data_IF_772994045831
#
_entry.id   IF_772994045831
#
_cell.length_a   1.000
_cell.length_b   1.000
_cell.length_c   1.000
_cell.angle_alpha   90.00
_cell.angle_beta   90.00
_cell.angle_gamma   90.00
#
_symmetry.space_group_name_H-M   'P 1'
#
loop_
_entity.id
_entity.type
_entity.pdbx_description
1 polymer ?
#
# COMPACT_ATOMS: atom_id res chain seq x y z
N UNK A 1 -4.67 16.73 11.53
CA UNK A 1 -5.54 15.51 12.22
C UNK A 1 -4.91 14.20 11.96
N UNK A 2 -5.05 13.21 12.73
CA UNK A 2 -4.54 11.77 13.32
C UNK A 2 -5.81 11.21 12.69
N UNK A 3 -6.06 10.34 11.50
CA UNK A 3 -7.52 10.13 11.26
C UNK A 3 -7.32 8.59 11.80
N UNK A 4 -6.38 7.78 11.65
CA UNK A 4 -6.37 6.99 12.21
C UNK A 4 -5.15 6.80 13.32
N UNK A 5 -5.40 6.02 14.49
CA UNK A 5 -4.35 5.84 15.89
C UNK A 5 -4.53 4.47 16.20
N UNK A 6 -3.12 3.73 16.23
CA UNK A 6 -3.11 2.95 17.54
C UNK A 6 -2.20 3.22 18.77
N UNK A 7 -2.47 2.89 19.79
CA UNK A 7 -1.78 2.71 20.83
C UNK A 7 -1.56 2.17 21.66
N UNK A 8 0.01 1.53 21.98
CA UNK A 8 0.32 0.53 22.32
C UNK A 8 -0.26 -1.14 21.95
N UNK A 9 -1.11 -1.18 20.89
CA UNK A 9 -1.42 -2.42 20.49
C UNK A 9 -0.84 -3.65 20.67
N UNK A 10 -1.19 -4.76 21.17
CA UNK A 10 -0.51 -5.95 21.54
C UNK A 10 -1.43 -7.21 21.20
N UNK A 11 -0.83 -8.01 20.45
CA UNK A 11 -2.12 -9.38 19.70
C UNK A 11 -0.63 -10.24 20.19
N UNK A 12 -1.38 -11.63 20.67
CA UNK A 12 -0.44 -12.83 21.49
C UNK A 12 -1.08 -13.67 20.58
N UNK A 13 -0.61 -15.16 19.84
CA UNK A 13 -1.48 -15.91 18.88
C UNK A 13 -0.46 -16.70 20.07
N UNK A 14 -1.40 -18.34 19.89
CA UNK A 14 -0.36 -19.46 20.82
C UNK A 14 0.79 -19.40 20.42
N UNK A 15 1.94 -19.15 21.70
CA UNK A 15 3.32 -19.24 21.29
C UNK A 15 3.81 -18.13 20.38
N UNK A 16 3.28 -17.61 20.05
CA UNK A 16 3.61 -16.08 18.89
C UNK A 16 3.01 -14.67 19.26
N UNK A 17 3.91 -13.93 19.76
CA UNK A 17 3.79 -12.31 19.98
C UNK A 17 3.51 -11.76 18.20
N UNK A 18 2.73 -11.62 18.08
CA UNK A 18 2.46 -11.03 16.38
C UNK A 18 2.28 -9.21 16.79
N UNK A 19 2.17 -8.63 17.53
CA UNK A 19 1.96 -7.62 17.93
C UNK A 19 2.78 -7.19 19.22
N UNK A 20 3.41 -6.08 19.78
CA UNK A 20 4.55 -5.85 20.99
C UNK A 20 4.11 -4.50 20.84
N UNK A 21 3.08 -3.47 21.69
CA UNK A 21 2.92 -2.34 22.11
C UNK A 21 3.03 -1.59 20.57
N UNK A 22 2.56 -1.99 19.38
CA UNK A 22 2.53 -1.39 18.11
C UNK A 22 1.59 0.02 18.49
N UNK A 23 2.25 1.16 18.14
CA UNK A 23 1.43 2.54 18.17
C UNK A 23 1.85 3.16 16.46
N UNK A 24 1.10 3.40 15.63
CA UNK A 24 1.17 4.35 14.60
C UNK A 24 0.21 5.36 14.57
N UNK A 25 0.13 6.84 13.82
CA UNK A 25 -0.55 7.39 13.69
C UNK A 25 -0.50 7.68 11.99
N UNK A 26 -1.41 7.69 11.73
CA UNK A 26 -1.96 8.07 10.35
C UNK A 26 -2.82 9.79 10.04
N UNK A 27 -1.95 10.09 9.39
CA UNK A 27 -2.80 11.69 9.18
C UNK A 27 -3.99 11.32 8.08
N UNK A 28 -4.81 12.25 8.24
CA UNK A 28 -5.73 12.66 7.21
C UNK A 28 -5.36 12.84 6.16
N UNK A 29 -6.24 12.57 4.82
CA UNK A 29 -5.73 12.20 3.53
C UNK A 29 -4.25 11.99 2.87
N UNK A 30 -3.69 11.45 3.89
CA UNK A 30 -2.31 10.79 3.44
C UNK A 30 -2.32 8.95 3.11
N UNK A 31 -1.51 8.20 1.85
CA UNK A 31 -0.91 7.33 2.11
C UNK A 31 0.21 7.09 2.85
N UNK A 32 -0.52 6.05 3.74
CA UNK A 32 0.66 5.73 4.83
C UNK A 32 1.06 4.27 4.61
N UNK A 33 2.41 4.53 4.35
CA UNK A 33 2.59 3.05 4.43
C UNK A 33 2.89 2.35 5.10
N UNK A 34 2.42 0.84 5.53
CA UNK A 34 2.54 -0.13 6.49
C UNK A 34 3.91 -1.10 5.89
N UNK A 35 4.84 -1.02 6.37
CA UNK A 35 6.28 -1.93 5.88
C UNK A 35 6.99 -2.94 7.05
N UNK A 36 7.03 -4.00 6.20
CA UNK A 36 7.89 -4.67 7.46
C UNK A 36 7.66 -6.36 6.51
N UNK A 37 8.82 -7.20 6.52
CA UNK A 37 8.97 -8.17 6.31
C UNK A 37 7.52 -9.61 6.24
N UNK A 38 7.49 -10.32 5.72
CA UNK A 38 6.41 -10.91 6.14
C UNK A 38 6.35 -12.08 7.61
N UNK A 39 5.24 -12.04 7.96
CA UNK A 39 5.08 -12.32 9.25
C UNK A 39 5.54 -11.35 10.74
N UNK A 40 5.65 -10.01 10.02
CA UNK A 40 6.09 -9.20 10.87
C UNK A 40 5.28 -8.40 11.84
N UNK A 41 4.01 -8.78 11.23
CA UNK A 41 2.57 -8.66 12.29
C UNK A 41 1.80 -7.22 11.43
N UNK A 42 2.00 -7.22 9.93
CA UNK A 42 1.24 -5.90 9.56
C UNK A 42 -0.29 -6.02 9.24
N UNK A 43 -0.53 -7.76 8.55
CA UNK A 43 -1.50 -7.90 8.93
C UNK A 43 -2.54 -8.61 10.06
N UNK A 44 -1.90 -9.03 11.00
CA UNK A 44 -3.04 -8.77 12.31
C UNK A 44 -3.32 -7.38 12.53
N UNK A 45 -2.37 -6.09 12.54
CA UNK A 45 -2.74 -4.66 12.71
C UNK A 45 -4.21 -4.25 11.74
N UNK A 46 -3.60 -4.86 10.65
CA UNK A 46 -5.02 -4.34 9.59
C UNK A 46 -5.93 -5.00 10.25
N UNK A 47 -6.09 -6.67 10.58
CA UNK A 47 -7.27 -7.51 11.04
C UNK A 47 -7.61 -6.44 12.01
N UNK A 48 -6.81 -6.20 13.12
CA UNK A 48 -7.27 -5.16 14.09
C UNK A 48 -8.00 -3.86 14.17
N UNK A 49 -7.42 -3.01 13.40
CA UNK A 49 -8.29 -2.16 12.72
C UNK A 49 -9.45 -2.35 11.87
N UNK A 50 -9.54 -3.48 11.16
CA UNK A 50 -10.80 -3.87 10.74
C UNK A 50 -11.66 -4.39 11.67
N UNK A 51 -11.13 -4.70 12.84
CA UNK A 51 -12.11 -5.48 13.72
C UNK A 51 -12.97 -7.20 13.43
N UNK A 52 -11.45 -7.51 12.74
CA UNK A 52 -11.68 -8.69 12.35
C UNK A 52 -11.18 -9.56 13.82
N UNK A 53 -9.78 -8.98 14.39
CA UNK A 53 -9.55 -9.92 15.54
C UNK A 53 -9.74 -8.52 16.76
N UNK A 54 -10.04 -9.09 17.69
CA UNK A 54 -9.61 -7.98 18.91
C UNK A 54 -7.74 -7.69 19.39
N UNK A 55 -7.55 -7.10 19.60
CA UNK A 55 -6.36 -6.65 20.33
C UNK A 55 -6.54 -7.25 21.76
N UNK A 56 -5.23 -7.78 22.34
CA UNK A 56 -5.00 -8.30 23.85
C UNK A 56 -4.92 -7.13 24.99
N UNK A 57 -4.72 -6.13 23.93
CA UNK A 57 -4.32 -4.59 25.33
C UNK A 57 -4.20 -3.31 23.94
N UNK A 58 -4.23 -2.05 24.41
CA UNK A 58 -3.86 -1.10 23.61
C UNK A 58 -5.43 -0.63 23.19
N UNK A 59 -5.40 0.36 22.18
CA UNK A 59 -6.59 1.17 21.74
C UNK A 59 -6.30 1.59 20.17
N UNK A 60 -7.25 1.56 19.69
CA UNK A 60 -7.54 1.67 18.14
C UNK A 60 -8.29 3.00 18.70
N UNK A 61 -7.97 4.39 17.95
CA UNK A 61 -9.17 5.15 17.70
C UNK A 61 -8.86 5.65 15.94
N UNK A 62 -10.33 5.76 15.52
CA UNK A 62 -10.66 5.72 14.29
C UNK A 62 -11.37 7.56 14.11
N UNK A 63 -11.05 8.56 13.32
CA UNK A 63 -11.61 9.95 13.52
C UNK A 63 -11.49 10.44 14.78
N UNK A 64 -10.71 10.51 15.69
CA UNK A 64 -10.88 11.05 16.71
C UNK A 64 -11.71 10.23 18.18
N UNK A 65 -12.23 8.95 17.98
CA UNK A 65 -12.87 8.93 18.51
C UNK A 65 -12.41 6.91 18.98
N UNK A 66 -12.53 6.41 19.90
CA UNK A 66 -12.36 5.03 20.51
C UNK A 66 -12.89 4.01 18.68
N UNK A 67 -12.24 3.16 18.28
CA UNK A 67 -12.99 2.51 17.43
C UNK A 67 -14.19 1.43 17.41
N UNK A 68 -15.04 1.69 16.93
CA UNK A 68 -16.69 1.31 17.00
C UNK A 68 -16.93 0.50 16.41
N UNK A 69 -17.81 -0.63 15.95
CA UNK A 69 -18.33 -1.38 14.95
C UNK A 69 -18.94 -0.47 13.61
N UNK A 70 -19.38 0.54 14.00
CA UNK A 70 -19.93 1.22 12.93
C UNK A 70 -19.35 1.62 12.08
N UNK A 71 -17.34 2.18 12.54
CA UNK A 71 -16.30 2.44 11.72
C UNK A 71 -15.94 1.29 10.14
N UNK A 72 -16.94 0.06 10.63
CA UNK A 72 -16.50 -0.95 9.16
C UNK A 72 -17.23 -0.20 8.07
N UNK A 73 -18.48 0.27 7.91
CA UNK A 73 -18.77 1.09 6.80
C UNK A 73 -18.03 2.11 6.93
N UNK A 74 -17.15 2.58 7.35
CA UNK A 74 -16.08 3.56 6.70
C UNK A 74 -14.54 2.93 6.25
N UNK A 75 -14.86 2.25 6.33
CA UNK A 75 -13.59 1.74 6.10
C UNK A 75 -13.61 0.55 4.74
N UNK A 76 -12.51 0.90 3.87
CA UNK A 76 -12.86 -0.09 2.60
C UNK A 76 -11.34 -0.62 2.98
N UNK A 77 -11.26 -2.58 2.98
CA UNK A 77 -10.51 -3.12 3.02
C UNK A 77 -10.26 -4.35 1.66
N UNK A 78 -8.99 -4.00 1.08
CA UNK A 78 -8.61 -5.14 -0.03
C UNK A 78 -8.03 -5.83 1.26
N UNK A 79 -7.77 -7.36 0.97
CA UNK A 79 -7.34 -7.94 1.51
C UNK A 79 -5.62 -8.81 0.69
N UNK A 80 -4.85 -9.08 0.77
CA UNK A 80 -4.00 -10.04 0.08
C UNK A 80 -4.61 -11.32 -0.42
N UNK A 81 -5.25 -11.62 -0.05
CA UNK A 81 -5.89 -13.40 -0.04
C UNK A 81 -7.57 -13.07 -0.70
N UNK A 82 -8.11 -12.99 -1.93
CA UNK A 82 -8.93 -13.27 -2.09
C UNK A 82 -10.45 -13.37 -1.40
N UNK A 83 -11.10 -12.74 -0.93
CA UNK A 83 -12.70 -13.30 -0.48
C UNK A 83 -13.60 -13.42 -1.02
N UNK A 84 -13.45 -13.03 -2.57
CA UNK A 84 -14.77 -13.22 -3.15
C UNK A 84 -15.29 -14.54 -4.19
N UNK A 85 -16.28 -15.11 -3.78
CA UNK A 85 -17.43 -16.02 -4.26
C UNK A 85 -17.44 -16.50 -5.61
N UNK A 86 -16.27 -17.72 -5.62
CA UNK A 86 -15.68 -17.88 -6.77
C UNK A 86 -17.10 -18.43 -7.74
N UNK A 87 -18.09 -19.11 -8.15
CA UNK A 87 -18.96 -19.01 -8.33
C UNK A 87 -20.30 -18.28 -8.50
N UNK A 88 -20.26 -16.76 -7.67
CA UNK A 88 -21.00 -15.77 -8.17
C UNK A 88 -20.54 -14.86 -9.64
N UNK A 89 -21.26 -14.48 -10.03
CA UNK A 89 -21.52 -14.04 -11.38
C UNK A 89 -21.07 -12.27 -10.63
N UNK A 90 -19.99 -11.65 -11.29
CA UNK A 90 -19.37 -10.80 -10.91
C UNK A 90 -20.24 -9.32 -10.68
N UNK A 91 -20.94 -9.43 -11.52
CA UNK A 91 -22.37 -8.19 -10.87
C UNK A 91 -23.08 -8.32 -9.91
N UNK A 92 -23.32 -9.90 -9.55
CA UNK A 92 -24.25 -10.52 -8.93
C UNK A 92 -23.30 -9.63 -7.24
N UNK A 93 -22.28 -10.08 -6.98
CA UNK A 93 -21.33 -10.54 -5.61
C UNK A 93 -20.91 -8.81 -5.84
N UNK A 94 -20.88 -8.05 -6.50
CA UNK A 94 -20.22 -6.91 -6.31
C UNK A 94 -21.63 -6.02 -5.73
N UNK A 95 -22.48 -6.52 -6.50
CA UNK A 95 -23.71 -5.57 -5.92
C UNK A 95 -24.22 -5.89 -4.46
N UNK A 96 -24.47 -6.94 -4.23
CA UNK A 96 -24.51 -7.49 -3.11
C UNK A 96 -23.26 -6.94 -1.81
N UNK A 97 -22.01 -6.81 -2.40
CA UNK A 97 -20.92 -6.41 -1.30
C UNK A 97 -21.15 -4.72 -1.21
N UNK A 98 -21.40 -4.58 -1.84
CA UNK A 98 -21.81 -2.58 -1.89
C UNK A 98 -23.08 -2.58 -0.93
N UNK A 99 -24.31 -3.67 -1.11
CA UNK A 99 -25.73 -3.22 -0.79
C UNK A 99 -25.08 -3.69 1.18
N UNK A 100 -23.93 -4.51 1.46
CA UNK A 100 -23.26 -4.62 2.98
C UNK A 100 -22.81 -3.72 3.21
N UNK A 101 -22.77 -2.69 2.66
CA UNK A 101 -21.88 -1.42 2.61
C UNK A 101 -22.44 -0.44 2.98
N UNK A 102 -23.97 -0.61 2.82
CA UNK A 102 -25.07 0.42 3.00
C UNK A 102 -25.68 0.86 1.63
N UNK A 103 -25.07 0.92 0.68
CA UNK A 103 -25.36 1.08 -0.97
C UNK A 103 -27.00 0.72 -1.06
N UNK A 104 -27.83 1.19 -1.68
CA UNK A 104 -29.02 1.20 -2.35
C UNK A 104 -28.95 -0.02 -3.58
N UNK A 105 -29.79 -1.09 -4.28
CA UNK A 105 -29.17 -1.46 -5.21
C UNK A 105 -29.29 -0.47 -6.22
N UNK A 106 -29.91 0.49 -6.81
CA UNK A 106 -29.62 1.39 -7.76
C UNK A 106 -28.55 2.24 -7.36
N UNK A 107 -28.15 3.09 -6.58
CA UNK A 107 -26.58 3.08 -5.86
C UNK A 107 -25.56 2.45 -6.62
N UNK A 108 -25.91 1.25 -6.14
CA UNK A 108 -24.59 0.12 -6.05
C UNK A 108 -24.47 -0.20 -7.59
N UNK A 109 -25.82 -0.18 -8.39
CA UNK A 109 -25.68 -0.43 -9.93
C UNK A 109 -24.91 0.65 -10.30
N UNK A 110 -25.85 1.74 -10.19
CA UNK A 110 -24.67 3.08 -11.20
C UNK A 110 -23.39 3.65 -10.60
N UNK A 111 -22.89 3.21 -9.86
CA UNK A 111 -21.49 3.09 -9.14
C UNK A 111 -21.04 1.99 -9.49
N UNK A 112 -20.93 0.94 -9.97
CA UNK A 112 -20.37 -0.17 -10.62
C UNK A 112 -20.50 -0.14 -12.31
N UNK A 113 -21.30 0.28 -12.65
CA UNK A 113 -21.75 0.80 -13.95
C UNK A 113 -20.35 1.83 -14.71
N UNK A 114 -20.15 2.73 -14.05
CA UNK A 114 -18.92 3.67 -13.70
C UNK A 114 -17.83 2.82 -13.40
N UNK A 115 -17.49 2.06 -12.55
CA UNK A 115 -16.69 1.60 -12.29
C UNK A 115 -15.91 1.21 -12.96
N UNK A 116 -16.82 -0.26 -13.86
CA UNK A 116 -16.46 -1.04 -14.52
C UNK A 116 -16.70 -0.45 -16.35
N UNK A 117 -16.95 0.37 -16.39
CA UNK A 117 -16.74 1.38 -17.77
C UNK A 117 -15.40 1.86 -17.75
N UNK A 118 -14.50 2.52 -16.32
CA UNK A 118 -13.36 3.20 -16.19
C UNK A 118 -12.22 1.91 -16.31
N UNK A 119 -12.68 0.88 -15.60
CA UNK A 119 -11.81 -0.43 -15.51
C UNK A 119 -12.23 -1.13 -17.35
N UNK A 120 -13.18 -1.02 -18.12
CA UNK A 120 -12.76 -1.65 -19.67
C UNK A 120 -12.95 -2.88 -18.81
N UNK A 121 -14.05 -3.53 -17.81
CA UNK A 121 -14.04 -4.67 -17.57
C UNK A 121 -16.20 -5.27 -17.54
N UNK A 122 -17.01 -4.23 -18.06
CA UNK A 122 -17.95 -4.32 -18.40
C UNK A 122 -18.55 -5.94 -18.70
N UNK A 123 -17.89 -6.10 -20.31
CA UNK A 123 -18.08 -7.62 -20.44
C UNK A 123 -18.18 -8.51 -19.11
N UNK A 124 -17.32 -8.80 -18.31
CA UNK A 124 -17.15 -9.48 -17.39
C UNK A 124 -18.15 -9.30 -16.26
N UNK A 125 -19.48 -8.86 -16.26
CA UNK A 125 -20.49 -8.23 -15.40
C UNK A 125 -20.91 -9.90 -15.13
N UNK A 126 -21.31 -10.92 -16.31
CA UNK A 126 -22.42 -12.01 -16.41
C UNK A 126 -21.16 -13.31 -16.24
N UNK A 127 -20.14 -12.82 -16.15
CA UNK A 127 -19.58 -14.62 -15.97
C UNK A 127 -18.96 -14.59 -14.64
N UNK A 128 -18.78 -15.71 -14.10
CA UNK A 128 -18.57 -16.17 -12.65
C UNK A 128 -16.96 -15.56 -12.70
N UNK A 129 -16.72 -15.73 -11.59
CA UNK A 129 -15.53 -15.12 -11.08
C UNK A 129 -14.32 -16.06 -11.02
N UNK A 130 -14.70 -17.55 -10.63
CA UNK A 130 -13.78 -18.55 -11.26
C UNK A 130 -13.28 -18.29 -12.79
N UNK A 131 -14.24 -17.86 -13.57
CA UNK A 131 -14.02 -17.66 -14.98
C UNK A 131 -12.61 -16.51 -15.57
N UNK A 132 -12.02 -15.99 -14.31
CA UNK A 132 -11.28 -14.05 -14.47
C UNK A 132 -10.21 -15.01 -14.01
N UNK A 133 -9.03 -14.48 -14.59
CA UNK A 133 -7.54 -14.48 -14.25
C UNK A 133 -7.33 -13.89 -12.65
N UNK A 134 -6.44 -14.33 -12.37
CA UNK A 134 -5.93 -13.30 -11.22
C UNK A 134 -5.85 -12.13 -10.85
N UNK A 135 -5.37 -11.56 -11.98
CA UNK A 135 -4.95 -10.09 -12.21
C UNK A 135 -6.37 -9.14 -12.47
N UNK A 136 -7.65 -9.94 -13.50
CA UNK A 136 -8.87 -9.99 -13.16
C UNK A 136 -9.54 -9.74 -12.14
N UNK A 137 -9.92 -10.54 -11.27
CA UNK A 137 -10.47 -10.94 -10.01
C UNK A 137 -9.49 -9.81 -9.03
N UNK A 138 -8.52 -9.62 -9.03
CA UNK A 138 -8.10 -8.61 -8.39
C UNK A 138 -8.69 -6.89 -8.75
N UNK A 139 -8.63 -6.72 -9.99
CA UNK A 139 -9.63 -5.60 -10.46
C UNK A 139 -10.88 -5.17 -9.48
N UNK A 140 -11.89 -6.52 -10.00
CA UNK A 140 -12.89 -6.79 -9.63
C UNK A 140 -13.00 -5.92 -7.72
N UNK A 141 -12.08 -7.04 -6.99
CA UNK A 141 -11.80 -7.06 -5.74
C UNK A 141 -11.99 -5.12 -5.24
N UNK A 142 -10.76 -4.67 -6.28
CA UNK A 142 -10.52 -3.61 -5.74
C UNK A 142 -11.67 -2.37 -5.98
N UNK A 143 -12.64 -2.88 -7.19
CA UNK A 143 -13.82 -2.18 -7.50
C UNK A 143 -14.91 -1.86 -6.00
N UNK A 144 -14.70 -3.43 -5.44
CA UNK A 144 -15.87 -3.39 -4.70
C UNK A 144 -15.38 -3.02 -3.28
N UNK A 145 -13.89 -2.56 -3.46
CA UNK A 145 -13.46 -1.98 -1.82
C UNK A 145 -13.44 -0.75 -2.02
N UNK A 146 -13.78 0.00 -3.06
CA UNK A 146 -13.86 1.46 -3.13
C UNK A 146 -15.23 1.81 -3.45
N UNK A 147 -15.88 0.99 -3.49
CA UNK A 147 -17.65 1.33 -4.59
C UNK A 147 -18.43 2.12 -3.56
N UNK A 148 -18.17 2.21 -2.24
CA UNK A 148 -18.94 2.86 -1.18
C UNK A 148 -18.34 4.09 -0.94
N UNK A 149 -17.00 4.69 -1.56
CA UNK A 149 -16.22 5.83 -0.46
C UNK A 149 -16.06 5.63 0.36
N UNK A 150 -15.45 4.71 0.91
CA UNK A 150 -15.21 4.84 2.34
C UNK A 150 -14.28 6.02 2.76
N UNK A 151 -14.22 6.64 3.91
CA UNK A 151 -12.98 7.64 4.34
C UNK A 151 -11.35 6.93 4.48
N UNK A 152 -11.58 5.56 5.33
CA UNK A 152 -10.40 5.11 5.24
C UNK A 152 -10.47 3.71 4.03
N UNK A 153 -9.50 3.82 3.52
CA UNK A 153 -8.75 2.40 2.51
C UNK A 153 -7.67 1.75 2.70
N UNK A 154 -7.50 0.14 3.16
CA UNK A 154 -6.72 -0.56 3.52
C UNK A 154 -6.47 -1.30 2.31
N UNK A 155 -5.37 -1.03 1.81
CA UNK A 155 -4.93 -1.85 0.46
C UNK A 155 -3.46 -3.15 1.20
N UNK A 156 -4.06 -4.53 1.74
CA UNK A 156 -2.80 -5.04 1.79
C UNK A 156 -2.14 -5.91 0.58
N UNK A 157 -0.70 -5.82 0.19
CA UNK A 157 -0.51 -6.13 -1.11
C UNK A 157 -1.11 -5.95 -2.70
N UNK A 158 -1.57 -4.64 -2.60
CA UNK A 158 -2.12 -4.38 -3.50
C UNK A 158 -1.84 -4.80 -5.21
N UNK A 159 -0.78 -4.46 -5.58
CA UNK A 159 0.11 -5.14 -6.53
C UNK A 159 0.19 -6.75 -7.01
N UNK A 160 0.13 -7.14 -6.06
CA UNK A 160 0.66 -9.30 -5.65
C UNK A 160 -0.16 -9.21 -6.85
N UNK A 161 0.52 -10.28 -8.04
CA UNK A 161 -0.27 -10.71 -8.86
C UNK A 161 -0.92 -9.67 -10.38
N UNK A 162 -0.60 -8.51 -10.09
CA UNK A 162 -0.70 -7.66 -11.56
C UNK A 162 0.69 -8.01 -12.11
N UNK A 163 0.42 -7.96 -13.64
CA UNK A 163 1.47 -7.46 -14.34
C UNK A 163 2.08 -5.44 -14.22
N UNK A 164 3.24 -5.48 -15.01
CA UNK A 164 3.48 -4.28 -14.46
C UNK A 164 2.49 -2.78 -15.64
N UNK A 165 1.83 -2.89 -16.15
CA UNK A 165 0.91 -2.35 -16.64
C UNK A 165 0.23 -2.00 -16.09
N UNK A 166 -0.58 -3.26 -15.10
CA UNK A 166 -2.41 -3.42 -14.20
C UNK A 166 -1.72 -2.24 -13.30
N UNK A 167 -0.15 -2.41 -12.64
CA UNK A 167 0.05 -2.13 -11.55
C UNK A 167 -0.11 -0.63 -11.27
N UNK A 168 0.50 -0.28 -12.17
CA UNK A 168 0.83 1.27 -12.55
C UNK A 168 -0.50 1.98 -12.78
N UNK A 169 -1.45 1.34 -13.24
CA UNK A 169 -2.75 2.00 -13.56
C UNK A 169 -3.72 1.84 -12.08
N UNK A 170 -3.28 0.71 -11.35
CA UNK A 170 -3.70 0.90 -10.21
C UNK A 170 -3.44 1.84 -9.21
N UNK A 171 -1.76 2.24 -9.28
CA UNK A 171 -0.97 3.38 -8.32
C UNK A 171 -2.08 4.48 -8.76
N UNK A 172 -2.27 4.68 -10.05
CA UNK A 172 -2.92 5.93 -10.37
C UNK A 172 -4.31 6.37 -9.86
N UNK A 173 -5.10 5.24 -9.79
CA UNK A 173 -6.30 4.99 -9.10
C UNK A 173 -6.26 5.44 -7.50
N UNK A 174 -5.02 4.55 -6.95
CA UNK A 174 -4.78 5.25 -5.60
C UNK A 174 -4.44 6.79 -5.35
N UNK A 175 -3.74 7.12 -6.34
CA UNK A 175 -3.28 8.83 -6.11
C UNK A 175 -4.58 9.06 -6.37
N UNK A 176 -5.27 9.18 -7.30
CA UNK A 176 -6.48 9.67 -7.69
C UNK A 176 -7.47 9.85 -6.17
N UNK A 177 -7.53 8.72 -5.81
CA UNK A 177 -8.55 8.60 -4.61
C UNK A 177 -7.79 9.40 -3.26
N UNK A 178 -6.92 9.19 -3.22
CA UNK A 178 -6.26 10.49 -2.24
C UNK A 178 -6.67 11.74 -2.73
N UNK A 179 -6.04 12.46 -3.66
CA UNK A 179 -6.36 13.66 -3.86
C UNK A 179 -8.16 13.56 -4.03
N UNK A 180 -9.16 12.53 -4.29
CA UNK A 180 -10.04 13.03 -3.58
C UNK A 180 -10.79 13.35 -2.05
N UNK A 181 -9.33 12.99 -1.29
CA UNK A 181 -9.61 13.26 0.17
C UNK A 181 -9.56 11.87 1.02
N UNK A 182 -9.69 10.99 0.35
CA UNK A 182 -9.36 9.56 0.95
C UNK A 182 -8.16 9.15 1.83
N UNK A 183 -7.94 8.55 3.37
CA UNK A 183 -6.84 8.34 3.84
C UNK A 183 -6.67 6.79 3.07
N UNK A 184 -5.74 6.66 3.06
CA UNK A 184 -5.20 5.68 2.61
C UNK A 184 -3.49 4.34 3.49
N UNK A 185 -3.99 3.12 3.92
CA UNK A 185 -3.53 2.86 4.42
C UNK A 185 -2.37 1.20 3.23
N UNK A 186 -1.41 1.69 2.83
CA UNK A 186 -0.87 0.69 1.84
C UNK A 186 0.52 -0.24 2.74
N UNK A 187 -0.07 -1.85 2.78
CA UNK A 187 0.82 -2.65 3.32
C UNK A 187 1.21 -3.19 2.01
N UNK A 188 2.44 -2.75 1.83
CA UNK A 188 3.97 -3.89 1.36
C UNK A 188 4.97 -4.29 2.01
N UNK A 189 5.93 -5.14 1.08
CA UNK A 189 7.40 -5.40 1.60
C UNK A 189 8.02 -4.94 -0.16
N UNK A 190 7.71 -3.99 -0.59
CA UNK A 190 8.17 -2.91 -1.92
C UNK A 190 8.59 -1.80 -1.38
N UNK A 191 10.15 -1.27 -1.54
CA UNK A 191 10.10 -0.25 -1.14
C UNK A 191 9.99 0.68 -2.22
N UNK A 192 10.33 0.56 -3.42
CA UNK A 192 10.19 1.22 -4.69
C UNK A 192 8.76 1.84 -4.95
N UNK A 193 7.99 0.97 -4.71
CA UNK A 193 6.45 1.11 -4.73
C UNK A 193 5.97 2.45 -3.14
N UNK A 194 6.61 2.41 -2.13
CA UNK A 194 6.51 3.04 -1.12
C UNK A 194 7.08 4.34 -1.69
N UNK A 195 8.17 4.69 -1.79
CA UNK A 195 8.57 6.15 -2.18
C UNK A 195 8.05 7.09 -3.18
N UNK A 196 7.14 6.02 -4.27
CA UNK A 196 6.46 6.68 -5.16
C UNK A 196 4.79 7.29 -4.98
N UNK A 197 4.82 6.37 -4.15
CA UNK A 197 3.30 7.00 -3.59
C UNK A 197 3.21 7.30 -2.47
N UNK A 198 3.97 6.75 -1.14
CA UNK A 198 3.41 6.96 0.32
C UNK A 198 3.94 8.37 0.60
N UNK A 199 3.03 9.07 1.44
CA UNK A 199 3.41 10.29 2.42
C UNK A 199 4.37 9.91 3.56
N UNK A 200 3.82 9.37 4.26
CA UNK A 200 4.01 8.70 5.48
C UNK A 200 4.46 7.34 5.81
N UNK A 201 4.73 6.64 6.72
CA UNK A 201 5.34 5.27 6.85
C UNK A 201 5.46 4.76 8.00
N UNK A 202 5.23 3.80 8.73
CA UNK A 202 5.68 2.76 9.78
C UNK A 202 6.37 1.66 9.13
N UNK A 203 7.59 1.42 9.66
CA UNK A 203 7.93 -0.27 9.45
C UNK A 203 8.12 -0.73 10.59
N UNK A 204 6.95 -1.84 10.80
CA UNK A 204 6.97 -3.18 11.47
C UNK A 204 8.10 -4.42 11.38
N UNK A 205 8.95 -4.39 11.98
CA UNK A 205 10.00 -5.79 12.33
C UNK A 205 9.98 -6.72 13.58
N UNK A 206 9.80 -7.80 13.64
CA UNK A 206 9.55 -8.48 14.92
C UNK A 206 8.41 -8.27 16.30
N UNK A 207 7.52 -7.97 15.28
CA UNK A 207 6.42 -7.27 16.09
C UNK A 207 6.37 -5.98 16.68
N UNK A 208 7.30 -4.96 16.65
CA UNK A 208 7.81 -3.64 16.79
C UNK A 208 7.74 -2.35 15.87
N UNK A 209 7.04 -1.46 15.67
CA UNK A 209 7.40 -0.66 14.94
C UNK A 209 8.88 0.16 14.94
N UNK A 210 9.96 0.03 14.17
CA UNK A 210 11.45 0.29 14.14
C UNK A 210 11.74 1.83 13.71
N UNK A 211 10.81 2.20 12.95
CA UNK A 211 10.91 3.15 12.21
C UNK A 211 9.44 3.96 11.65
N UNK A 212 9.45 4.87 12.13
CA UNK A 212 7.99 6.09 11.59
C UNK A 212 8.81 7.05 11.19
N UNK A 213 7.57 7.84 9.94
CA UNK A 213 7.43 9.33 9.72
C UNK A 213 7.36 9.65 8.40
N UNK A 214 7.45 10.62 7.78
CA UNK A 214 7.27 10.89 6.37
C UNK A 214 8.63 10.27 5.93
N UNK A 215 8.30 10.01 4.45
CA UNK A 215 9.02 9.07 3.79
C UNK A 215 10.39 10.05 3.32
N UNK A 216 10.10 10.78 2.90
CA UNK A 216 11.54 12.01 2.46
C UNK A 216 12.14 12.46 3.75
N UNK A 217 11.50 12.16 4.99
CA UNK A 217 12.66 12.79 5.99
C UNK A 217 13.31 11.56 6.74
N UNK A 218 12.41 10.26 6.33
CA UNK A 218 13.34 9.15 6.63
C UNK A 218 14.13 9.09 5.52
N UNK A 219 14.14 9.34 4.36
CA UNK A 219 15.06 8.87 2.92
C UNK A 219 16.15 9.79 3.40
N UNK A 220 15.98 11.26 3.80
CA UNK A 220 17.43 12.12 3.81
C UNK A 220 18.23 11.63 5.31
N UNK A 221 17.64 10.93 6.23
CA UNK A 221 18.03 10.71 7.00
C UNK A 221 18.72 9.48 7.39
N UNK A 222 18.66 8.47 6.08
CA UNK A 222 19.11 7.07 5.98
C UNK A 222 19.83 7.41 4.51
N UNK A 223 20.02 8.20 3.97
CA UNK A 223 20.85 8.34 2.66
C UNK A 223 22.22 8.56 3.05
N UNK A 224 22.54 7.48 2.02
CA UNK A 224 24.38 7.03 2.59
C UNK A 224 25.11 7.38 2.01
N UNK A 225 24.83 8.53 1.27
CA UNK A 225 25.67 9.37 0.13
C UNK A 225 26.55 8.36 -1.14
N UNK A 226 26.28 7.06 -1.09
CA UNK A 226 26.86 5.81 -1.80
C UNK A 226 26.54 5.77 -3.29
N UNK A 227 27.08 5.90 -4.08
CA UNK A 227 26.14 5.27 -5.41
C UNK A 227 27.08 4.38 -6.27
N UNK A 228 26.08 3.76 -7.23
CA UNK A 228 26.70 2.64 -7.87
C UNK A 228 26.58 3.16 -9.38
N UNK A 229 28.04 3.29 -9.82
CA UNK A 229 28.61 3.37 -11.11
C UNK A 229 28.72 2.74 -12.08
N UNK A 230 27.93 1.87 -12.85
CA UNK A 230 28.41 0.91 -14.04
C UNK A 230 29.13 1.80 -14.77
N UNK A 231 30.82 1.22 -15.10
CA UNK A 231 31.54 2.02 -16.09
C UNK A 231 31.94 1.35 -17.08
N UNK A 232 32.69 1.46 -18.36
CA UNK A 232 33.17 0.69 -19.16
C UNK A 232 34.66 0.38 -19.15
N UNK A 233 35.39 -0.69 -18.95
CA UNK A 233 36.56 -0.92 -18.87
C UNK A 233 37.19 -0.45 -20.24
N UNK A 234 38.49 -0.03 -19.76
CA UNK A 234 39.14 0.01 -21.44
C UNK A 234 39.41 -0.99 -21.80
N UNK A 235 39.64 -2.58 -21.27
CA UNK A 235 39.08 -4.00 -21.94
C UNK A 235 38.03 -4.36 -22.34
N UNK A 236 36.73 -3.38 -22.80
CA UNK A 236 35.29 -3.18 -23.26
C UNK A 236 34.76 -3.88 -22.56
N UNK A 237 35.02 -4.44 -21.12
CA UNK A 237 33.98 -4.94 -20.27
C UNK A 237 33.18 -3.90 -19.16
N UNK A 238 32.15 -3.90 -18.56
CA UNK A 238 31.87 -3.49 -17.92
C UNK A 238 32.08 -3.79 -16.05
N UNK A 239 32.31 -2.87 -15.50
CA UNK A 239 32.60 -2.85 -13.99
C UNK A 239 31.55 -2.06 -13.02
N UNK A 240 31.28 -2.41 -12.05
CA UNK A 240 30.30 -1.95 -10.97
C UNK A 240 31.35 -1.29 -9.89
N UNK A 241 31.46 0.29 -9.85
CA UNK A 241 31.93 0.58 -8.72
C UNK A 241 31.06 1.51 -7.45
N UNK A 242 31.42 1.06 -6.47
CA UNK A 242 30.53 1.74 -5.16
C UNK A 242 31.38 3.27 -5.04
N UNK A 243 31.10 4.20 -5.03
CA UNK A 243 31.75 5.37 -4.90
C UNK A 243 30.99 6.40 -3.61
N UNK A 244 31.33 6.54 -2.65
CA UNK A 244 30.86 7.52 -1.65
C UNK A 244 31.17 8.78 -2.24
N UNK A 245 30.12 10.13 -2.12
CA UNK A 245 30.43 11.12 -2.14
C UNK A 245 30.77 11.75 -1.04
N UNK A 246 32.03 12.65 -1.12
CA UNK A 246 32.48 13.87 0.06
C UNK A 246 31.31 15.14 0.20
N UNK A 247 30.96 15.24 1.67
CA UNK A 247 30.01 16.40 1.79
C UNK A 247 29.95 17.36 1.09
N UNK A 248 30.96 17.74 1.63
CA UNK A 248 31.91 19.21 1.19
C UNK A 248 32.07 19.80 -0.97
N UNK A 249 31.30 18.62 -1.69
CA UNK A 249 31.50 18.49 -3.00
C UNK A 249 30.20 18.72 -3.42
N UNK A 250 30.26 20.05 -4.35
CA UNK A 250 28.36 20.15 -5.30
C UNK A 250 28.35 18.63 -6.18
N UNK A 251 27.23 18.78 -6.21
CA UNK A 251 26.62 17.65 -7.08
C UNK A 251 27.53 17.68 -8.39
N UNK A 252 27.18 18.62 -9.37
CA UNK A 252 27.99 19.09 -10.44
C UNK A 252 29.40 18.82 -10.59
N UNK A 253 30.11 19.35 -9.32
CA UNK A 253 31.66 19.42 -9.74
C UNK A 253 31.99 17.88 -9.28
N UNK A 254 30.96 17.25 -8.53
CA UNK A 254 31.28 15.81 -8.11
C UNK A 254 31.14 14.83 -9.26
N UNK A 255 29.67 14.84 -10.19
CA UNK A 255 29.94 14.49 -11.90
C UNK A 255 30.49 14.82 -12.77
N UNK A 256 31.47 16.06 -12.80
CA UNK A 256 32.47 16.06 -13.63
C UNK A 256 33.52 15.89 -13.68
N UNK A 257 33.84 15.60 -12.38
CA UNK A 257 35.25 14.36 -11.91
C UNK A 257 34.96 13.13 -12.01
N UNK A 258 33.88 12.52 -11.76
CA UNK A 258 33.68 10.99 -12.19
C UNK A 258 33.68 10.99 -13.44
N UNK A 259 33.07 11.79 -14.18
CA UNK A 259 32.31 11.84 -15.89
C UNK A 259 34.25 11.59 -16.83
N UNK A 260 35.11 12.47 -16.50
CA UNK A 260 36.41 12.87 -16.83
C UNK A 260 37.31 11.80 -16.30
N UNK A 261 36.85 10.55 -15.27
CA UNK A 261 37.79 9.59 -14.85
C UNK A 261 37.52 8.53 -15.59
N UNK A 262 36.05 8.20 -15.50
CA UNK A 262 35.35 6.76 -16.44
C UNK A 262 34.04 7.14 -17.48
N UNK A 263 34.16 6.44 -17.82
CA UNK A 263 33.13 6.30 -19.10
C UNK A 263 31.91 5.36 -18.06
N UNK A 264 30.95 6.84 -17.86
CA UNK A 264 29.79 6.12 -16.98
C UNK A 264 28.74 5.52 -18.10
N UNK A 265 28.31 4.48 -17.79
CA UNK A 265 27.00 3.77 -18.59
C UNK A 265 25.72 3.98 -17.63
N UNK A 266 25.64 3.61 -16.72
CA UNK A 266 24.62 4.24 -15.40
C UNK A 266 25.04 4.53 -14.53
N UNK A 267 23.95 5.22 -13.59
CA UNK A 267 24.64 6.07 -12.17
C UNK A 267 23.17 6.21 -11.73
N UNK A 268 23.31 5.54 -10.38
CA UNK A 268 22.53 4.90 -8.99
C UNK A 268 22.66 5.37 -8.00
N UNK A 269 21.76 6.09 -7.21
CA UNK A 269 22.05 6.35 -5.79
C UNK A 269 21.66 4.76 -4.69
#
# INVERSE_FOLDING_TARGET
MNFLETENVVKQYAGHLALNKVSIQVPQGTIFGLLGPNGAGKTTLIRIINRITAPDSGIVRFNGHESSPEDIYQIGYLPEERGLYKKMKVGEQAIYLAQLKGLSYPEARSRLTRWFEKFDIMPWWNRKLEELSKGMQQKVQFIITVIHEPELLIFDEPFSGFDPVNADRLKQEILELKAAGHTIIFSTHNMSSVEEICDEIALINRSEVVLSGNVKEVRERFKSNTYILNVRKETGGIEELRIRKEENISNSDWLTRLASQYEILSFTE
#
